data_IF_523010175740
#
_entry.id   IF_523010175740
#
_cell.length_a   1.000
_cell.length_b   1.000
_cell.length_c   1.000
_cell.angle_alpha   90.00
_cell.angle_beta   90.00
_cell.angle_gamma   90.00
#
_symmetry.space_group_name_H-M   'P 1'
#
loop_
_entity.id
_entity.type
_entity.pdbx_description
1 polymer ?
#
# COMPACT_ATOMS: atom_id res chain seq x y z
N UNK A 1 -12.99 -23.36 29.55
CA UNK A 1 -13.23 -22.17 28.52
C UNK A 1 -13.45 -21.80 27.12
N UNK A 2 -14.38 -21.73 26.95
CA UNK A 2 -14.96 -21.70 25.60
C UNK A 2 -14.22 -20.43 25.07
N UNK A 3 -13.51 -20.35 23.75
CA UNK A 3 -12.90 -19.22 23.03
C UNK A 3 -13.59 -18.58 21.83
N UNK A 4 -14.65 -18.11 22.41
CA UNK A 4 -15.55 -17.89 20.97
C UNK A 4 -16.50 -16.16 21.51
N UNK A 5 -16.01 -14.93 21.87
CA UNK A 5 -16.79 -14.05 21.70
C UNK A 5 -15.97 -12.38 20.71
N UNK A 6 -14.67 -12.78 20.51
CA UNK A 6 -13.87 -11.88 20.21
C UNK A 6 -14.46 -10.96 18.14
N UNK A 7 -14.88 -12.56 17.78
CA UNK A 7 -14.58 -12.25 15.77
C UNK A 7 -16.18 -11.38 16.13
N UNK A 8 -17.45 -11.34 16.75
CA UNK A 8 -18.50 -10.91 16.03
C UNK A 8 -18.85 -9.77 16.06
N UNK A 9 -18.63 -8.86 17.58
CA UNK A 9 -18.75 -7.45 17.75
C UNK A 9 -17.16 -6.34 17.14
N UNK A 10 -16.41 -7.21 16.44
CA UNK A 10 -15.59 -6.60 15.36
C UNK A 10 -15.85 -6.78 14.17
N UNK A 11 -16.96 -7.91 13.89
CA UNK A 11 -17.44 -7.78 12.50
C UNK A 11 -18.72 -6.91 12.50
N UNK A 12 -19.41 -6.76 13.26
CA UNK A 12 -20.81 -5.76 13.21
C UNK A 12 -20.22 -4.04 13.36
N UNK A 13 -18.96 -3.85 13.99
CA UNK A 13 -18.36 -2.61 14.22
C UNK A 13 -17.82 -2.58 12.49
N UNK A 14 -17.31 -3.09 11.90
CA UNK A 14 -17.02 -3.12 10.40
C UNK A 14 -18.00 -3.10 9.69
N UNK A 15 -19.18 -3.59 9.66
CA UNK A 15 -20.13 -3.52 9.10
C UNK A 15 -20.89 -2.51 8.75
N UNK A 16 -20.74 -1.80 10.31
CA UNK A 16 -21.57 -0.43 10.21
C UNK A 16 -20.76 1.26 9.93
N UNK A 17 -19.34 0.24 9.72
CA UNK A 17 -18.45 1.50 9.31
C UNK A 17 -18.40 0.99 7.91
N UNK A 18 -18.71 0.38 7.68
CA UNK A 18 -18.75 -0.15 5.73
C UNK A 18 -19.95 1.27 5.33
N UNK A 19 -21.32 0.51 6.22
CA UNK A 19 -22.35 1.12 5.54
C UNK A 19 -22.23 2.73 5.90
N UNK A 20 -21.20 3.20 6.85
CA UNK A 20 -21.26 4.78 7.36
C UNK A 20 -20.60 5.08 5.83
N UNK A 21 -19.61 4.75 5.89
CA UNK A 21 -17.94 5.27 4.68
C UNK A 21 -19.10 4.68 3.47
N UNK A 22 -20.03 3.74 2.87
CA UNK A 22 -20.42 3.74 1.56
C UNK A 22 -21.73 4.86 1.36
N UNK A 23 -22.46 5.12 2.68
CA UNK A 23 -23.38 6.11 2.88
C UNK A 23 -22.53 7.36 2.92
N UNK A 24 -21.52 7.38 2.84
CA UNK A 24 -20.52 9.18 3.15
C UNK A 24 -19.98 9.13 1.61
N UNK A 25 -20.15 7.95 0.62
CA UNK A 25 -19.12 7.85 -0.42
C UNK A 25 -17.98 8.02 -0.06
N UNK A 26 -17.20 7.19 0.83
CA UNK A 26 -15.87 7.02 1.26
C UNK A 26 -15.43 5.98 0.53
N UNK A 27 -14.40 5.99 0.33
CA UNK A 27 -13.62 4.57 -0.20
C UNK A 27 -13.39 3.43 1.09
N UNK A 28 -13.42 2.22 0.82
CA UNK A 28 -13.18 0.77 1.76
C UNK A 28 -12.18 0.34 1.28
N UNK A 29 -11.00 0.24 2.21
CA UNK A 29 -9.19 -0.57 2.10
C UNK A 29 -9.75 -1.79 2.58
N UNK A 30 -8.74 -2.49 2.04
CA UNK A 30 -8.84 -3.88 2.51
C UNK A 30 -6.96 -3.95 2.64
N UNK A 31 -6.75 -5.34 3.55
CA UNK A 31 -5.28 -5.44 3.64
C UNK A 31 -4.06 -5.37 2.48
N UNK A 32 -4.77 -6.32 1.38
CA UNK A 32 -4.02 -6.03 0.35
C UNK A 32 -4.10 -4.95 -0.52
N UNK A 33 -4.84 -4.21 -0.53
CA UNK A 33 -4.22 -2.12 -0.73
C UNK A 33 -3.81 -1.47 0.08
N UNK A 34 -3.47 -2.15 1.23
CA UNK A 34 -2.44 -1.30 2.30
C UNK A 34 -1.11 -1.65 1.48
N UNK A 35 -1.03 -3.02 1.46
CA UNK A 35 0.32 -3.59 1.64
C UNK A 35 0.86 -3.05 -0.09
N UNK A 36 0.49 -3.28 -0.91
CA UNK A 36 0.26 -2.77 -2.37
C UNK A 36 0.37 -0.99 -2.21
N UNK A 37 -0.57 -0.07 -1.85
CA UNK A 37 0.32 1.10 -1.34
C UNK A 37 1.31 1.27 -0.72
N UNK A 38 1.58 1.02 -0.10
CA UNK A 38 3.18 0.18 0.57
C UNK A 38 4.10 0.40 -0.03
N UNK A 39 4.03 -0.60 -1.08
CA UNK A 39 5.22 -1.05 -1.74
C UNK A 39 5.30 -0.15 -2.77
N UNK A 40 3.99 0.90 -3.30
CA UNK A 40 3.90 1.99 -4.54
C UNK A 40 4.98 3.12 -3.66
N UNK A 41 4.62 3.41 -2.62
CA UNK A 41 5.26 4.43 -1.49
C UNK A 41 6.59 4.02 -1.73
N UNK A 42 7.35 3.06 -1.33
CA UNK A 42 8.60 2.74 -0.88
C UNK A 42 9.52 2.46 -2.73
N UNK A 43 8.79 2.05 -3.61
CA UNK A 43 8.73 2.72 -5.46
C UNK A 43 9.17 3.69 -5.36
N UNK A 44 8.38 4.68 -5.16
CA UNK A 44 8.69 6.01 -5.62
C UNK A 44 9.56 6.71 -4.66
N UNK A 45 9.86 6.50 -3.53
CA UNK A 45 10.89 7.21 -2.72
C UNK A 45 12.13 6.63 -3.44
N UNK A 46 12.25 5.07 -3.34
CA UNK A 46 13.88 4.70 -4.05
C UNK A 46 13.64 5.41 -5.25
N UNK A 47 13.12 5.67 -6.14
CA UNK A 47 13.14 6.48 -7.61
C UNK A 47 13.22 7.81 -7.18
N UNK A 48 13.05 8.55 -6.30
CA UNK A 48 13.30 9.80 -5.96
C UNK A 48 15.00 9.85 -5.18
N UNK A 49 15.46 8.91 -4.77
CA UNK A 49 16.53 8.45 -3.94
C UNK A 49 17.82 8.27 -5.15
N UNK A 50 17.60 7.54 -6.63
CA UNK A 50 17.84 7.24 -7.82
C UNK A 50 17.61 8.50 -8.51
N UNK A 51 17.40 9.36 -8.28
CA UNK A 51 17.27 10.18 -9.41
C UNK A 51 16.54 9.79 -10.71
N UNK A 52 15.64 9.02 -10.28
CA UNK A 52 14.50 8.48 -11.83
C UNK A 52 13.55 9.44 -11.85
N UNK A 53 13.44 10.09 -12.83
CA UNK A 53 12.53 10.98 -13.10
C UNK A 53 11.40 10.15 -13.93
N UNK A 54 11.75 8.98 -14.71
CA UNK A 54 10.61 8.19 -15.51
C UNK A 54 9.72 7.55 -14.71
N UNK A 55 10.12 6.80 -13.41
CA UNK A 55 9.72 6.36 -12.30
C UNK A 55 8.97 6.99 -11.30
N UNK A 56 9.53 8.22 -10.73
CA UNK A 56 8.99 9.13 -10.54
C UNK A 56 6.84 9.39 -11.28
N UNK A 57 7.50 10.04 -12.35
CA UNK A 57 6.39 9.85 -13.59
C UNK A 57 5.54 8.98 -13.23
N UNK A 58 5.91 7.92 -13.58
CA UNK A 58 5.48 6.60 -13.77
C UNK A 58 4.68 6.68 -12.70
N UNK A 59 4.87 6.77 -11.29
CA UNK A 59 4.22 6.71 -10.18
C UNK A 59 2.82 7.73 -9.77
N UNK A 60 3.39 8.48 -10.05
CA UNK A 60 2.69 9.97 -10.27
C UNK A 60 1.43 9.76 -11.08
N UNK A 61 1.22 9.38 -12.19
CA UNK A 61 0.71 8.81 -13.17
C UNK A 61 -0.23 7.21 -12.91
N UNK A 62 0.29 6.54 -12.19
CA UNK A 62 -0.77 5.74 -11.39
C UNK A 62 -1.74 5.98 -10.04
N UNK A 63 -1.08 7.11 -9.64
CA UNK A 63 -2.15 7.95 -8.18
C UNK A 63 -3.41 8.89 -9.47
N UNK A 64 -2.61 9.71 -10.70
CA UNK A 64 -4.14 9.97 -11.00
C UNK A 64 -4.68 8.91 -11.87
N UNK A 65 -4.47 7.94 -12.53
CA UNK A 65 -5.39 6.78 -12.64
C UNK A 65 -6.29 6.49 -11.37
N UNK A 66 -5.55 6.31 -10.12
CA UNK A 66 -6.55 5.53 -9.28
C UNK A 66 -7.31 6.83 -8.72
N UNK A 67 -6.95 7.85 -8.32
CA UNK A 67 -7.86 9.41 -8.29
C UNK A 67 -9.23 9.36 -9.26
N UNK A 68 -8.83 8.98 -10.43
CA UNK A 68 -9.99 9.21 -11.83
C UNK A 68 -10.79 8.00 -11.33
N UNK A 69 -10.43 7.06 -11.49
CA UNK A 69 -10.87 5.26 -11.39
C UNK A 69 -12.09 5.80 -10.08
N UNK A 70 -11.79 6.10 -8.78
CA UNK A 70 -12.73 6.27 -7.76
C UNK A 70 -13.95 7.76 -7.79
N UNK A 71 -13.52 8.73 -8.67
CA UNK A 71 -14.18 9.66 -9.05
C UNK A 71 -15.49 8.92 -10.12
N UNK A 72 -15.25 8.21 -10.87
CA UNK A 72 -15.51 7.28 -11.71
C UNK A 72 -16.73 6.39 -11.10
N UNK A 73 -16.21 5.95 -10.16
CA UNK A 73 -16.99 5.17 -9.00
C UNK A 73 -18.10 5.94 -8.02
N UNK A 74 -18.39 7.29 -8.66
CA UNK A 74 -19.17 8.56 -7.48
C UNK A 74 -18.37 8.80 -6.43
N UNK A 75 -17.05 8.87 -6.36
CA UNK A 75 -16.43 9.60 -4.89
C UNK A 75 -16.35 10.80 -5.40
N UNK A 76 -16.20 11.43 -4.26
CA UNK A 76 -15.57 13.42 -4.47
C UNK A 76 -14.57 13.28 -5.06
N UNK A 77 -14.41 14.29 -5.52
CA UNK A 77 -12.58 14.00 -5.98
C UNK A 77 -11.42 14.78 -4.79
N UNK A 78 -12.05 15.53 -3.83
CA UNK A 78 -10.90 16.00 -2.83
C UNK A 78 -10.69 15.11 -2.03
N UNK A 79 -12.15 14.00 -2.02
CA UNK A 79 -11.75 12.75 -1.03
C UNK A 79 -11.46 11.56 -1.50
N UNK A 80 -11.60 11.33 -2.68
CA UNK A 80 -10.45 10.21 -3.74
C UNK A 80 -9.02 10.90 -3.44
N UNK A 81 -9.24 12.05 -3.80
CA UNK A 81 -7.09 12.96 -4.13
C UNK A 81 -6.55 12.51 -2.70
N UNK A 82 -7.28 12.93 -1.26
CA UNK A 82 -6.73 12.97 -0.05
C UNK A 82 -6.83 11.54 0.27
N UNK A 83 -7.56 10.44 -0.11
CA UNK A 83 -7.56 9.22 0.31
C UNK A 83 -6.23 8.22 -0.77
N UNK A 84 -6.24 8.60 -1.77
CA UNK A 84 -5.27 8.37 -2.65
C UNK A 84 -3.67 8.70 -2.03
N UNK A 85 -3.54 10.00 -2.12
CA UNK A 85 -1.98 10.66 -1.36
C UNK A 85 -1.84 10.35 -0.10
N UNK A 86 -2.61 9.99 0.90
CA UNK A 86 -2.33 9.66 2.02
C UNK A 86 -1.73 8.04 2.32
N UNK A 87 -2.74 7.22 1.32
CA UNK A 87 -1.90 5.68 1.01
C UNK A 87 -0.65 5.90 0.41
N UNK A 88 -0.64 6.39 -1.11
CA UNK A 88 1.18 6.24 -1.57
C UNK A 88 1.77 7.49 -1.36
N UNK A 89 1.83 8.24 -0.59
CA UNK A 89 2.35 9.39 0.06
C UNK A 89 2.83 9.18 1.53
N UNK A 90 3.24 7.55 1.69
CA UNK A 90 3.80 7.95 3.28
C UNK A 90 5.24 8.52 3.95
N UNK A 91 4.80 8.79 4.67
CA UNK A 91 6.29 9.72 5.29
C UNK A 91 6.99 8.78 5.96
N UNK A 92 6.75 7.42 6.34
CA UNK A 92 7.00 6.27 6.82
C UNK A 92 8.36 5.53 5.74
N UNK A 93 7.99 5.76 4.69
CA UNK A 93 8.79 5.40 3.19
C UNK A 93 10.29 4.37 3.70
N UNK A 94 11.13 5.43 4.00
CA UNK A 94 12.37 5.31 4.44
C UNK A 94 12.20 3.49 5.65
N UNK A 95 11.54 3.78 6.39
CA UNK A 95 10.97 2.54 7.38
C UNK A 95 10.42 1.10 6.80
N UNK A 96 9.98 1.71 5.65
CA UNK A 96 9.52 0.32 5.26
C UNK A 96 10.17 -0.09 4.34
N UNK A 97 11.30 0.31 3.46
CA UNK A 97 12.30 -0.04 2.71
C UNK A 97 13.12 -1.35 2.38
N UNK A 98 13.55 -1.63 4.32
CA UNK A 98 13.77 -2.83 4.06
C UNK A 98 12.38 -3.98 4.99
N UNK A 99 11.54 -3.63 4.98
CA UNK A 99 10.23 -4.89 5.00
C UNK A 99 10.20 -5.27 3.20
N UNK A 100 9.35 -4.23 2.53
CA UNK A 100 9.21 -4.63 1.03
C UNK A 100 10.63 -5.49 0.50
N UNK A 101 12.07 -4.98 0.51
CA UNK A 101 13.20 -5.50 0.09
C UNK A 101 13.48 -6.89 0.43
N UNK A 102 12.92 -7.31 1.93
CA UNK A 102 13.33 -7.85 3.07
C UNK A 102 14.35 -7.78 3.76
N UNK A 103 14.88 -8.54 4.87
CA UNK A 103 16.14 -8.31 5.56
C UNK A 103 17.42 -8.01 5.01
N UNK A 104 18.14 -6.97 4.87
CA UNK A 104 19.14 -6.81 4.60
C UNK A 104 20.30 -7.55 4.72
N UNK A 105 20.02 -8.70 5.17
CA UNK A 105 20.98 -9.77 4.98
C UNK A 105 20.96 -11.40 5.15
N UNK A 106 21.34 -11.42 3.60
CA UNK A 106 20.16 -12.72 3.34
C UNK A 106 20.46 -13.52 1.79
N UNK A 107 21.35 -13.14 0.82
CA UNK A 107 21.86 -13.69 -0.07
C UNK A 107 23.43 -13.62 0.16
N UNK A 108 24.12 -13.75 0.75
CA UNK A 108 25.57 -14.85 0.85
C UNK A 108 24.99 -16.04 0.47
N UNK A 109 24.63 -15.92 -0.88
CA UNK A 109 25.32 -17.66 -1.40
C UNK A 109 26.16 -17.83 -1.48
N UNK A 110 26.78 -18.14 -0.46
CA UNK A 110 28.15 -19.15 -0.68
C UNK A 110 27.69 -20.62 -0.79
N UNK A 111 27.21 -20.44 -2.28
CA UNK A 111 27.16 -21.53 -2.68
C UNK A 111 28.51 -21.61 -3.38
N UNK A 112 29.44 -22.36 -2.42
CA UNK A 112 31.25 -23.19 -3.26
C UNK A 112 30.76 -23.83 -4.57
N UNK A 113 31.02 -23.82 -5.39
CA UNK A 113 31.13 -24.66 -6.63
C UNK A 113 32.57 -24.87 -6.12
N UNK A 114 33.17 -26.19 -6.43
CA UNK A 114 34.18 -26.58 -6.48
C UNK A 114 34.45 -26.46 -7.81
N UNK A 115 35.86 -26.06 -8.25
CA UNK A 115 36.45 -25.86 -9.68
C UNK A 115 36.39 -27.83 -9.91
N UNK A 116 36.16 -27.58 -11.30
CA UNK A 116 36.23 -29.12 -11.77
C UNK A 116 37.37 -29.21 -12.50
N UNK A 117 37.73 -30.21 -11.99
CA UNK A 117 38.93 -31.49 -12.27
C UNK A 117 38.82 -32.08 -13.48
#
# INVERSE_FOLDING_TARGET
MPRAESGSRGQEATRQWRRKVRRERRPETDAVDMALAAAVAVYRHVAEAHGSKRDVTRTTGMELMAINFLIAKGYAAEHAERQVRRRVRRLDAEKLVPLVNGPAGGVANQGRFPPAM
#
